data_IF_310267322119
#
_entry.id   IF_310267322119
#
_cell.length_a   1.000
_cell.length_b   1.000
_cell.length_c   1.000
_cell.angle_alpha   90.00
_cell.angle_beta   90.00
_cell.angle_gamma   90.00
#
_symmetry.space_group_name_H-M   'P 1'
#
loop_
_entity.id
_entity.type
_entity.pdbx_description
1 polymer ?
#
# COMPACT_ATOMS: atom_id res chain seq x y z
N UNK A 1 12.82 9.63 31.04
CA UNK A 1 12.27 9.96 29.61
C UNK A 1 11.50 10.26 30.10
N UNK A 2 11.06 11.29 29.39
CA UNK A 2 9.44 12.41 29.39
C UNK A 2 8.51 11.17 29.10
N UNK A 3 7.10 11.94 29.89
CA UNK A 3 5.96 11.36 29.50
C UNK A 3 5.30 11.34 27.48
N UNK A 4 6.02 12.53 27.14
CA UNK A 4 6.13 12.87 25.67
C UNK A 4 6.56 12.34 24.84
N UNK A 5 7.79 11.81 25.66
CA UNK A 5 8.96 10.76 24.57
C UNK A 5 8.14 9.87 24.08
N UNK A 6 7.05 8.96 25.75
CA UNK A 6 6.51 7.46 25.52
C UNK A 6 5.82 8.00 24.75
N UNK A 7 4.82 9.25 24.28
CA UNK A 7 3.74 9.16 23.42
C UNK A 7 3.83 8.99 22.05
N UNK A 8 5.18 9.86 21.87
CA UNK A 8 5.30 9.90 20.45
C UNK A 8 5.85 8.91 20.04
N UNK A 9 6.75 7.92 20.84
CA UNK A 9 7.12 6.61 20.40
C UNK A 9 5.65 5.43 20.22
N UNK A 10 4.69 5.77 20.81
CA UNK A 10 3.58 5.06 20.57
C UNK A 10 2.81 5.51 19.07
N UNK A 11 2.40 6.59 18.99
CA UNK A 11 2.01 7.17 17.68
C UNK A 11 3.01 6.74 16.58
N UNK A 12 4.04 6.66 16.45
CA UNK A 12 4.89 6.01 15.78
C UNK A 12 4.55 4.67 15.51
N UNK A 13 4.78 3.68 16.82
CA UNK A 13 4.20 2.49 16.67
C UNK A 13 3.07 2.16 15.67
N UNK A 14 1.98 3.10 16.31
CA UNK A 14 0.65 2.72 15.66
C UNK A 14 0.53 3.22 13.82
N UNK A 15 1.30 4.49 13.57
CA UNK A 15 1.46 4.70 12.34
C UNK A 15 1.93 3.27 11.82
N UNK A 16 3.10 2.90 12.23
CA UNK A 16 3.96 1.92 11.23
C UNK A 16 3.00 0.70 11.18
N UNK A 17 2.66 0.47 12.23
CA UNK A 17 1.59 -0.91 12.11
C UNK A 17 0.26 -0.48 10.95
N UNK A 18 -0.03 0.45 11.02
CA UNK A 18 -0.99 0.72 9.99
C UNK A 18 -0.56 0.84 8.72
N UNK A 19 0.49 1.28 8.56
CA UNK A 19 1.23 1.30 6.74
C UNK A 19 1.73 0.17 6.44
N UNK A 20 2.27 -1.05 7.79
CA UNK A 20 2.21 -2.35 7.38
C UNK A 20 1.16 -3.45 6.98
N UNK A 21 0.07 -2.90 8.02
CA UNK A 21 -0.60 -3.52 7.58
C UNK A 21 -1.68 -3.15 6.21
N UNK A 22 -2.08 -2.12 5.76
CA UNK A 22 -2.25 -1.44 4.74
C UNK A 22 -1.51 -2.21 3.73
N UNK A 23 0.20 -1.66 3.71
CA UNK A 23 0.61 -2.45 1.76
C UNK A 23 0.39 -3.95 2.21
N UNK A 24 0.09 -4.83 3.33
CA UNK A 24 -0.05 -6.22 3.38
C UNK A 24 -1.61 -6.63 2.71
N UNK A 25 -2.81 -5.86 2.59
CA UNK A 25 -3.81 -5.94 2.21
C UNK A 25 -3.59 -5.59 1.06
N UNK A 26 -3.14 -4.41 0.47
CA UNK A 26 -2.67 -3.79 -0.52
C UNK A 26 -2.23 -4.94 -1.78
N UNK A 27 -1.60 -5.30 -1.41
CA UNK A 27 -0.71 -6.32 -1.94
C UNK A 27 -1.32 -7.82 -2.15
N UNK A 28 -1.70 -8.67 -1.21
CA UNK A 28 -3.05 -9.10 -0.86
C UNK A 28 -4.18 -8.77 -1.89
N UNK A 29 -4.73 -8.01 -1.84
CA UNK A 29 -6.15 -7.75 -3.21
C UNK A 29 -5.10 -7.61 -4.63
N UNK A 30 -4.13 -6.85 -4.68
CA UNK A 30 -3.48 -7.12 -6.25
C UNK A 30 -2.85 -8.46 -6.97
N UNK A 31 -2.58 -9.40 -5.65
CA UNK A 31 -2.85 -10.87 -6.22
C UNK A 31 -3.65 -11.56 -6.35
N UNK A 32 -4.87 -11.39 -5.33
CA UNK A 32 -6.28 -11.84 -5.82
C UNK A 32 -6.89 -11.36 -7.43
N UNK A 33 -6.83 -9.76 -7.95
CA UNK A 33 -7.20 -9.62 -9.04
C UNK A 33 -7.15 -9.65 -10.20
N UNK A 34 -7.76 -10.54 -11.60
CA UNK A 34 -7.40 -10.47 -12.69
C UNK A 34 -6.65 -9.70 -13.38
N UNK A 35 -5.68 -10.30 -13.99
CA UNK A 35 -4.56 -9.30 -14.79
C UNK A 35 -5.21 -8.41 -16.01
N UNK A 36 -6.43 -8.77 -16.62
CA UNK A 36 -6.93 -8.25 -17.28
C UNK A 36 -7.15 -7.14 -16.74
N UNK A 37 -7.41 -6.93 -15.41
CA UNK A 37 -8.47 -5.93 -15.01
C UNK A 37 -7.27 -4.10 -15.25
N UNK A 38 -6.18 -4.69 -15.15
CA UNK A 38 -5.36 -3.56 -14.27
C UNK A 38 -4.93 -2.25 -15.77
N UNK A 39 -4.45 -2.94 -16.72
CA UNK A 39 -4.66 -2.23 -18.03
C UNK A 39 -5.85 -1.63 -18.62
N UNK A 40 -6.87 -1.86 -18.13
CA UNK A 40 -7.97 -1.30 -18.25
C UNK A 40 -8.54 0.20 -17.80
N UNK A 41 -7.68 0.05 -16.47
CA UNK A 41 -7.74 0.89 -15.74
C UNK A 41 -6.48 1.91 -14.95
N UNK A 42 -5.49 1.38 -15.41
CA UNK A 42 -3.83 2.33 -15.14
C UNK A 42 -3.29 1.85 -16.36
N UNK A 43 -2.17 2.85 -16.45
CA UNK A 43 -1.19 2.68 -17.37
C UNK A 43 0.09 1.43 -17.11
N UNK A 44 0.17 0.93 -15.60
CA UNK A 44 0.66 -0.21 -15.09
C UNK A 44 0.29 -1.30 -14.90
N UNK A 45 0.65 -2.20 -15.19
CA UNK A 45 0.33 -3.45 -15.28
C UNK A 45 0.23 -3.80 -14.17
N UNK A 46 -0.61 -5.40 -13.75
CA UNK A 46 -0.31 -6.01 -12.77
C UNK A 46 0.76 -6.18 -12.32
N UNK A 47 2.06 -7.07 -13.12
CA UNK A 47 3.61 -7.26 -11.85
C UNK A 47 3.89 -5.87 -12.05
N UNK A 48 3.83 -4.87 -12.53
CA UNK A 48 4.83 -3.39 -11.88
C UNK A 48 3.88 -3.49 -10.93
N UNK A 49 2.74 -3.09 -10.62
CA UNK A 49 1.70 -2.73 -9.10
C UNK A 49 2.23 -3.69 -7.84
N UNK A 50 2.29 -5.61 -8.09
CA UNK A 50 3.20 -6.21 -7.69
C UNK A 50 4.54 -5.66 -7.03
N UNK A 51 5.01 -5.55 -8.28
CA UNK A 51 6.82 -5.25 -7.88
C UNK A 51 6.30 -3.63 -6.72
N UNK A 52 5.85 -2.81 -6.98
CA UNK A 52 5.57 -1.82 -6.16
C UNK A 52 4.95 -1.90 -5.06
N UNK A 53 4.33 -2.52 -4.88
CA UNK A 53 3.45 -3.20 -3.62
C UNK A 53 4.15 -4.02 -2.37
N UNK A 54 5.35 -4.51 -2.85
CA UNK A 54 6.18 -6.11 -2.36
C UNK A 54 7.64 -5.04 -1.98
N UNK A 55 7.60 -3.91 -2.90
CA UNK A 55 9.46 -2.98 -2.48
C UNK A 55 8.40 -2.03 -1.47
N UNK A 56 7.69 -1.99 -1.68
CA UNK A 56 7.00 -0.90 -0.07
C UNK A 56 6.32 -1.04 0.92
N UNK A 57 6.12 -2.85 1.27
CA UNK A 57 6.06 -3.49 2.14
C UNK A 57 7.16 -3.69 2.40
N UNK A 58 8.62 -4.00 1.76
CA UNK A 58 9.51 -4.70 2.64
C UNK A 58 10.81 -3.23 3.09
N UNK A 59 9.76 -1.67 2.49
CA UNK A 59 10.71 -0.81 3.24
C UNK A 59 10.00 -0.74 4.20
N UNK A 60 8.84 -1.03 4.05
CA UNK A 60 7.51 -0.48 5.84
C UNK A 60 8.66 -1.26 6.91
N UNK A 61 8.83 -2.72 6.57
CA UNK A 61 9.30 -3.28 7.77
C UNK A 61 10.50 -3.38 8.08
N UNK A 62 11.67 -2.86 6.98
CA UNK A 62 12.87 -2.79 7.50
C UNK A 62 13.69 -1.52 7.74
N UNK A 63 13.04 -0.28 6.98
CA UNK A 63 13.45 1.05 7.39
C UNK A 63 12.26 1.84 7.95
N UNK A 64 11.22 1.55 8.19
CA UNK A 64 10.05 2.11 9.01
C UNK A 64 9.36 3.27 7.79
N UNK A 65 7.93 3.49 8.21
CA UNK A 65 7.49 4.33 7.76
C UNK A 65 7.67 6.05 7.83
N UNK A 66 8.36 6.24 8.91
CA UNK A 66 8.16 8.43 9.38
C UNK A 66 9.75 8.52 8.15
N UNK A 67 10.43 7.83 7.34
CA UNK A 67 11.84 8.51 6.77
C UNK A 67 11.29 8.43 5.38
N UNK A 68 11.90 8.57 4.39
CA UNK A 68 11.32 9.58 3.21
C UNK A 68 11.48 8.39 2.81
N UNK A 69 12.11 7.17 2.32
CA UNK A 69 11.56 5.94 1.74
C UNK A 69 10.49 5.02 2.24
N UNK A 70 9.84 5.03 3.40
CA UNK A 70 9.29 5.00 4.29
C UNK A 70 8.15 5.93 3.51
N UNK A 71 7.50 7.01 3.70
CA UNK A 71 7.05 8.26 3.16
C UNK A 71 6.45 7.30 1.70
N UNK A 72 7.27 7.17 1.07
CA UNK A 72 7.69 7.16 -0.68
C UNK A 72 6.46 5.77 -0.56
N UNK A 73 7.02 4.41 0.16
CA UNK A 73 6.30 3.42 0.61
C UNK A 73 4.87 3.31 0.72
N UNK A 74 4.41 4.48 1.69
CA UNK A 74 3.34 4.54 2.41
C UNK A 74 2.12 5.32 0.84
N UNK A 75 2.48 6.07 0.24
CA UNK A 75 2.34 7.09 -0.72
C UNK A 75 1.76 5.73 -1.68
N UNK A 76 2.92 4.70 -2.03
CA UNK A 76 3.04 3.76 -3.19
C UNK A 76 1.74 2.88 -2.78
N UNK A 77 1.34 2.70 -1.52
CA UNK A 77 0.16 1.91 -0.86
C UNK A 77 -0.83 2.81 -0.89
N UNK A 78 -1.24 4.30 -0.20
CA UNK A 78 -2.08 4.59 -0.40
C UNK A 78 -2.54 4.76 -2.14
N UNK A 79 -2.01 5.28 -3.47
CA UNK A 79 -2.02 5.42 -4.78
C UNK A 79 -2.73 4.20 -4.83
N UNK A 80 -2.03 2.95 -4.33
CA UNK A 80 -2.95 1.58 -4.84
C UNK A 80 -4.66 1.58 -4.19
N UNK A 81 -4.51 1.72 -2.88
CA UNK A 81 -5.95 2.03 -2.03
C UNK A 81 -6.51 2.41 -2.86
N UNK A 82 -6.61 4.01 -2.97
CA UNK A 82 -7.47 5.15 -3.33
C UNK A 82 -7.85 5.13 -4.63
N UNK A 83 -6.75 4.75 -5.73
CA UNK A 83 -6.87 5.04 -6.65
C UNK A 83 -6.88 3.82 -7.61
N UNK A 84 -5.97 2.78 -7.59
CA UNK A 84 -6.29 1.52 -8.29
C UNK A 84 -7.41 0.64 -7.95
N UNK A 85 -7.51 0.23 -6.83
CA UNK A 85 -7.95 -0.79 -6.25
C UNK A 85 -9.68 -0.70 -7.16
N UNK A 86 -10.37 0.95 -6.49
CA UNK A 86 -12.13 0.67 -6.58
C UNK A 86 -11.85 0.77 -8.28
N UNK A 87 -11.06 1.13 -8.93
CA UNK A 87 -11.32 1.22 -10.38
C UNK A 87 -10.91 0.04 -11.23
N UNK A 88 -9.99 -1.26 -10.39
CA UNK A 88 -9.93 -2.44 -10.85
C UNK A 88 -11.27 -3.31 -9.89
N UNK A 89 -11.92 -2.58 -9.19
CA UNK A 89 -13.08 -3.44 -8.85
C UNK A 89 -14.44 -2.95 -9.77
N UNK A 90 -14.30 -1.82 -10.53
CA UNK A 90 -15.26 -1.24 -11.06
C UNK A 90 -15.62 -2.32 -12.49
N UNK A 91 -14.08 -1.83 -12.85
CA UNK A 91 -14.55 -3.09 -14.50
C UNK A 91 -14.53 -4.62 -13.91
N UNK A 92 -14.36 -5.19 -13.05
CA UNK A 92 -14.84 -6.33 -12.91
C UNK A 92 -16.68 -6.45 -12.79
N UNK A 93 -17.51 -5.23 -12.22
CA UNK A 93 -18.66 -5.24 -11.88
C UNK A 93 -19.16 -4.85 -13.10
N UNK A 94 -18.66 -4.32 -14.23
CA UNK A 94 -19.21 -4.06 -15.94
C UNK A 94 -19.91 -5.23 -16.62
N UNK A 95 -19.63 -6.35 -16.15
CA UNK A 95 -19.33 -7.38 -16.93
C UNK A 95 -20.47 -8.08 -17.17
N UNK A 96 -21.67 -7.33 -16.61
CA UNK A 96 -23.18 -7.89 -16.50
C UNK A 96 -23.78 -6.98 -17.12
#
# INVERSE_FOLDING_TARGET
>A
MTNVDSLAGLIILVLQVIAIAGAGFALFHAVRQPSEAFPAVDKLTKPVWLGILIAALLVLILLGAVGLLGIIAVVAVCVYLVDVRPRVEEVQRRRW
#
